data_IF_857817818288
#
_entry.id   IF_857817818288
#
_cell.length_a   1.000
_cell.length_b   1.000
_cell.length_c   1.000
_cell.angle_alpha   90.00
_cell.angle_beta   90.00
_cell.angle_gamma   90.00
#
_symmetry.space_group_name_H-M   'P 1'
#
loop_
_entity.id
_entity.type
_entity.pdbx_description
1 polymer ?
#
# COMPACT_ATOMS: atom_id res chain seq x y z
N UNK A 1 64.57 10.51 -29.71
CA UNK A 1 64.26 8.89 -29.17
C UNK A 1 64.47 8.89 -28.02
N UNK A 2 62.40 9.12 -27.43
CA UNK A 2 61.84 8.52 -25.52
C UNK A 2 60.62 8.04 -26.45
N UNK A 3 59.99 7.08 -26.58
CA UNK A 3 58.89 7.10 -26.49
C UNK A 3 58.23 7.11 -25.09
N UNK A 4 57.53 7.46 -24.32
CA UNK A 4 56.11 6.99 -23.01
C UNK A 4 55.03 7.54 -23.76
N UNK A 5 54.05 6.55 -24.53
CA UNK A 5 53.00 6.08 -23.57
C UNK A 5 51.67 6.34 -23.28
N UNK A 6 50.66 6.14 -23.70
CA UNK A 6 50.05 6.74 -23.48
C UNK A 6 48.81 5.54 -22.10
N UNK A 7 48.70 6.19 -21.14
CA UNK A 7 48.45 5.42 -20.54
C UNK A 7 46.66 6.18 -20.07
N UNK A 8 46.04 6.18 -20.60
CA UNK A 8 44.61 6.38 -20.36
C UNK A 8 44.16 5.48 -19.29
N UNK A 9 44.13 6.09 -18.07
CA UNK A 9 43.12 5.78 -16.47
C UNK A 9 41.87 6.28 -17.14
N UNK A 10 41.03 5.31 -17.79
CA UNK A 10 39.20 5.79 -17.63
C UNK A 10 38.89 4.98 -16.17
N UNK A 11 39.02 5.89 -15.16
CA UNK A 11 38.06 5.86 -14.18
C UNK A 11 36.53 5.70 -13.84
N UNK A 12 36.06 4.31 -14.20
CA UNK A 12 35.02 4.05 -14.31
C UNK A 12 33.95 4.29 -12.82
N UNK A 13 33.52 5.46 -13.14
CA UNK A 13 32.43 5.94 -12.09
C UNK A 13 31.31 4.99 -12.12
N UNK A 14 31.70 3.98 -11.12
CA UNK A 14 30.15 3.55 -11.07
C UNK A 14 29.05 4.16 -10.38
N UNK A 15 28.20 5.10 -10.92
CA UNK A 15 27.23 5.97 -10.47
C UNK A 15 26.17 4.41 -10.27
N UNK A 16 26.66 4.51 -8.64
CA UNK A 16 24.59 3.74 -8.13
C UNK A 16 24.05 4.67 -8.63
N UNK A 17 23.19 4.55 -8.92
CA UNK A 17 21.76 5.09 -8.89
C UNK A 17 20.85 4.45 -8.24
N UNK A 18 20.01 5.61 -7.14
CA UNK A 18 19.79 4.97 -5.65
C UNK A 18 18.42 4.30 -6.46
N UNK A 19 18.31 3.55 -6.14
CA UNK A 19 17.16 2.67 -6.16
C UNK A 19 16.01 3.47 -5.38
N UNK A 20 15.50 4.26 -6.96
CA UNK A 20 14.20 4.96 -6.24
C UNK A 20 13.13 3.76 -5.50
N UNK A 21 13.01 3.30 -4.51
CA UNK A 21 11.64 2.54 -4.19
C UNK A 21 10.70 3.87 -3.91
N UNK A 22 9.76 3.10 -4.59
CA UNK A 22 8.71 4.02 -4.45
C UNK A 22 8.00 3.93 -3.01
N UNK A 23 7.53 4.69 -2.23
CA UNK A 23 7.54 4.61 -1.02
C UNK A 23 5.93 4.13 -1.21
N UNK A 24 5.35 3.13 -0.33
CA UNK A 24 4.27 2.83 -0.14
C UNK A 24 3.17 3.71 -0.08
N UNK A 25 2.47 4.07 -1.41
CA UNK A 25 1.22 5.17 -1.23
C UNK A 25 0.13 4.59 -0.66
N UNK A 26 -0.41 5.53 0.66
CA UNK A 26 -1.78 4.95 1.10
C UNK A 26 -2.56 5.85 0.15
N UNK A 27 -3.81 5.13 -0.19
CA UNK A 27 -4.68 6.11 -0.92
C UNK A 27 -5.70 7.09 0.00
N UNK A 28 -5.70 8.00 -0.52
CA UNK A 28 -6.47 9.21 -0.11
C UNK A 28 -8.40 8.30 0.17
N UNK A 29 -9.15 9.38 1.59
CA UNK A 29 -10.29 9.39 1.73
C UNK A 29 -11.13 9.18 0.60
N UNK A 30 -12.18 7.81 0.13
CA UNK A 30 -13.31 8.94 -0.66
C UNK A 30 -14.59 8.95 -0.09
N UNK A 31 -15.46 9.46 -0.63
CA UNK A 31 -16.47 10.33 -0.51
C UNK A 31 -17.76 9.36 -0.86
N UNK A 32 -18.78 8.51 0.35
CA UNK A 32 -19.80 7.45 -0.17
C UNK A 32 -21.01 8.50 -0.31
N UNK A 33 -21.55 8.79 -1.18
CA UNK A 33 -22.53 9.67 -1.02
C UNK A 33 -23.71 9.69 -0.33
N UNK A 34 -24.79 10.13 0.17
CA UNK A 34 -25.97 9.44 0.92
C UNK A 34 -27.04 9.29 -0.05
N UNK A 35 -27.18 7.38 0.00
CA UNK A 35 -28.43 6.96 -0.59
C UNK A 35 -29.39 7.43 -0.50
N UNK A 36 -30.09 7.97 0.26
CA UNK A 36 -31.13 8.83 0.54
C UNK A 36 -31.30 9.95 -0.36
N UNK A 37 -30.35 10.60 -0.87
CA UNK A 37 -30.69 12.16 -2.04
C UNK A 37 -29.98 11.50 -3.08
N UNK A 38 -28.72 10.57 -3.09
CA UNK A 38 -28.12 9.97 -4.27
C UNK A 38 -29.31 9.91 -5.79
N UNK A 39 -28.76 9.78 -6.97
CA UNK A 39 -28.97 9.45 -8.03
C UNK A 39 -28.53 7.87 -8.23
N UNK A 40 -28.97 7.33 -9.05
CA UNK A 40 -28.43 6.10 -9.46
C UNK A 40 -27.27 6.32 -10.11
N UNK A 41 -26.74 6.73 -10.79
CA UNK A 41 -25.54 7.57 -11.60
C UNK A 41 -24.87 7.84 -10.45
N UNK A 42 -24.82 8.40 -9.48
CA UNK A 42 -24.15 8.73 -8.29
C UNK A 42 -23.77 7.41 -7.57
N UNK A 43 -24.75 6.67 -7.20
CA UNK A 43 -24.53 5.08 -6.63
C UNK A 43 -23.65 4.30 -7.44
N UNK A 44 -24.19 4.11 -8.93
CA UNK A 44 -23.23 3.31 -9.39
C UNK A 44 -21.49 3.86 -9.53
N UNK A 45 -21.10 5.20 -9.77
CA UNK A 45 -19.90 5.76 -9.50
C UNK A 45 -19.32 5.70 -8.77
N UNK A 46 -20.49 5.18 -7.31
CA UNK A 46 -19.39 5.45 -5.99
C UNK A 46 -19.13 4.14 -5.93
N UNK A 47 -19.57 3.02 -6.17
CA UNK A 47 -19.03 1.28 -6.56
C UNK A 47 -17.56 1.36 -7.27
N UNK A 48 -17.80 2.15 -8.62
CA UNK A 48 -16.74 2.08 -8.85
C UNK A 48 -15.67 2.76 -8.15
N UNK A 49 -15.78 4.11 -7.65
CA UNK A 49 -14.58 4.54 -6.67
C UNK A 49 -14.61 3.41 -5.08
N UNK A 50 -15.23 2.96 -4.88
CA UNK A 50 -15.02 1.52 -3.86
C UNK A 50 -14.33 0.79 -4.06
N UNK A 51 -14.41 0.41 -5.56
CA UNK A 51 -13.34 -0.33 -5.90
C UNK A 51 -12.12 -0.47 -6.37
N UNK A 52 -12.15 1.20 -6.89
CA UNK A 52 -10.60 1.75 -6.98
C UNK A 52 -9.88 1.50 -6.26
N UNK A 53 -10.21 2.22 -4.57
CA UNK A 53 -9.90 2.29 -3.48
C UNK A 53 -9.43 1.14 -2.52
N UNK A 54 -10.34 0.10 -2.81
CA UNK A 54 -9.90 -1.27 -2.45
C UNK A 54 -8.56 -1.81 -3.12
N UNK A 55 -8.84 -1.39 -4.17
CA UNK A 55 -7.49 -2.35 -5.11
C UNK A 55 -6.23 -1.22 -4.94
N UNK A 56 -6.14 -0.12 -4.77
CA UNK A 56 -5.01 0.50 -4.31
C UNK A 56 -4.82 0.26 -3.22
N UNK A 57 -5.73 0.47 -1.71
CA UNK A 57 -5.10 -0.16 -0.14
C UNK A 57 -4.54 -1.92 -0.81
N UNK A 58 -5.12 -2.50 -1.56
CA UNK A 58 -4.86 -4.23 -1.35
C UNK A 58 -3.23 -3.99 -1.96
N UNK A 59 -2.92 -2.69 -3.06
CA UNK A 59 -1.91 -2.41 -3.46
C UNK A 59 -0.76 -1.60 -2.95
N UNK A 60 -1.16 -1.03 -1.72
CA UNK A 60 -0.55 -0.15 -0.58
C UNK A 60 0.33 -1.45 0.20
N UNK A 61 -0.60 -2.39 1.17
CA UNK A 61 -0.87 -3.73 1.81
C UNK A 61 0.59 -4.51 1.10
N UNK A 62 0.43 -5.07 -0.52
CA UNK A 62 1.38 -5.26 -0.91
C UNK A 62 2.80 -5.05 -0.89
N UNK A 63 2.83 -3.63 -0.98
CA UNK A 63 3.55 -2.62 -1.10
C UNK A 63 4.58 -3.23 0.60
N UNK A 64 3.92 -2.47 1.65
CA UNK A 64 4.33 -2.61 3.14
C UNK A 64 4.84 -4.13 3.19
N UNK A 65 4.22 -5.52 2.44
CA UNK A 65 5.02 -6.97 2.51
C UNK A 65 5.98 -6.82 2.14
N UNK A 66 6.42 -5.88 0.61
CA UNK A 66 7.42 -6.32 0.25
C UNK A 66 9.15 -5.54 0.69
N UNK A 67 8.43 -4.29 1.42
CA UNK A 67 9.28 -3.43 2.37
C UNK A 67 9.70 -4.23 3.57
N UNK A 68 9.25 -4.68 4.36
CA UNK A 68 8.95 -5.28 5.52
C UNK A 68 10.08 -6.97 5.18
N UNK A 69 9.48 -7.35 3.97
CA UNK A 69 10.80 -8.66 3.56
C UNK A 69 11.81 -8.39 3.06
N UNK A 70 12.00 -7.24 2.63
CA UNK A 70 12.88 -6.69 2.09
C UNK A 70 14.10 -5.71 3.18
N UNK A 71 13.76 -5.75 4.53
CA UNK A 71 14.16 -5.32 5.67
C UNK A 71 14.86 -6.63 6.12
N UNK A 72 14.19 -7.57 6.07
CA UNK A 72 14.12 -8.84 7.13
C UNK A 72 15.02 -9.81 6.36
N UNK A 73 15.77 -9.36 5.14
CA UNK A 73 17.10 -9.68 4.90
C UNK A 73 17.73 -10.75 5.67
N UNK A 74 18.43 -10.00 6.70
CA UNK A 74 19.01 -10.27 8.22
C UNK A 74 18.96 -11.35 8.89
N UNK A 75 18.62 -12.45 8.22
CA UNK A 75 18.74 -13.79 9.17
C UNK A 75 17.04 -14.19 9.87
N UNK A 76 16.28 -14.26 9.05
CA UNK A 76 15.06 -15.22 9.76
C UNK A 76 15.75 -16.34 10.19
N UNK A 77 15.87 -16.55 11.43
CA UNK A 77 15.38 -18.04 12.35
C UNK A 77 14.23 -18.44 11.56
N UNK A 78 14.09 -19.35 11.60
CA UNK A 78 12.84 -19.96 10.67
C UNK A 78 11.72 -20.49 11.94
N UNK A 79 12.56 -20.77 13.21
CA UNK A 79 11.99 -20.42 14.62
C UNK A 79 10.92 -19.54 15.11
N UNK A 80 11.87 -18.49 14.26
CA UNK A 80 10.77 -16.82 15.21
C UNK A 80 9.93 -16.51 14.22
N UNK A 81 8.84 -17.20 13.73
CA UNK A 81 7.62 -16.35 12.91
C UNK A 81 7.09 -15.61 13.90
N UNK A 82 7.12 -14.22 13.00
CA UNK A 82 6.47 -13.19 14.08
C UNK A 82 4.81 -13.31 14.54
N UNK A 83 4.66 -13.07 15.76
CA UNK A 83 3.16 -13.23 16.28
C UNK A 83 2.69 -11.91 16.45
N UNK A 84 1.50 -11.37 16.06
CA UNK A 84 0.93 -9.82 16.49
C UNK A 84 0.68 -9.63 17.82
N UNK A 85 0.45 -10.83 18.94
CA UNK A 85 0.91 -10.42 20.10
C UNK A 85 1.65 -10.62 20.79
N UNK A 86 3.26 -10.86 19.97
CA UNK A 86 4.52 -10.81 21.05
C UNK A 86 5.38 -10.65 19.39
N UNK A 87 5.75 -9.39 19.02
CA UNK A 87 6.21 -9.10 18.22
C UNK A 87 7.85 -9.53 18.23
N UNK A 88 8.48 -9.42 17.26
CA UNK A 88 9.75 -9.80 17.73
C UNK A 88 10.76 -8.46 17.83
N UNK A 89 10.27 -7.21 17.18
CA UNK A 89 11.03 -5.93 16.96
C UNK A 89 9.77 -4.98 17.00
N UNK A 90 10.30 -3.62 16.83
CA UNK A 90 9.45 -2.42 16.63
C UNK A 90 9.25 -1.98 15.17
N UNK A 91 9.99 -3.21 14.02
CA UNK A 91 9.81 -2.66 12.73
C UNK A 91 8.66 -3.92 12.11
N UNK A 92 8.58 -4.84 12.85
CA UNK A 92 7.23 -6.31 12.89
C UNK A 92 6.02 -5.07 13.23
N UNK A 93 6.29 -4.66 14.28
CA UNK A 93 5.21 -4.15 15.25
C UNK A 93 4.42 -3.03 14.30
N UNK A 94 5.08 -1.96 13.95
CA UNK A 94 4.93 -1.28 13.15
C UNK A 94 3.98 -1.88 11.92
N UNK A 95 5.08 -2.50 11.05
CA UNK A 95 4.14 -3.20 9.96
C UNK A 95 2.91 -3.82 9.88
N UNK A 96 2.78 -4.60 11.42
CA UNK A 96 1.68 -5.25 11.42
C UNK A 96 0.55 -4.20 11.68
N UNK A 97 0.55 -2.93 12.61
CA UNK A 97 -0.07 -2.14 12.58
C UNK A 97 -0.50 -1.06 11.78
N UNK A 98 0.06 -1.19 10.50
CA UNK A 98 -0.32 -0.29 9.34
C UNK A 98 -1.04 -1.00 8.30
N UNK A 99 -0.67 -2.47 8.31
CA UNK A 99 -1.81 -3.66 7.65
C UNK A 99 -3.11 -3.51 8.37
N UNK A 100 -3.21 -3.48 9.61
CA UNK A 100 -4.63 -3.50 10.57
C UNK A 100 -5.06 -2.68 10.20
N UNK A 101 -4.43 -1.30 10.50
CA UNK A 101 -5.14 0.09 10.33
C UNK A 101 -5.45 0.15 8.44
N UNK A 102 -4.88 -0.52 7.83
CA UNK A 102 -5.52 -0.59 6.02
C UNK A 102 -6.78 -1.44 5.77
N UNK A 103 -6.54 -2.48 6.32
CA UNK A 103 -7.65 -3.70 6.57
C UNK A 103 -8.82 -2.49 7.20
N UNK A 104 -8.63 -1.95 8.36
CA UNK A 104 -10.20 -1.17 9.27
C UNK A 104 -10.79 -0.32 8.21
N UNK A 105 -9.43 0.43 7.85
CA UNK A 105 -9.87 1.37 6.77
C UNK A 105 -11.13 0.70 5.71
N UNK A 106 -10.35 -0.32 5.11
CA UNK A 106 -11.28 -1.11 3.42
C UNK A 106 -12.65 -1.37 4.34
N UNK A 107 -12.48 -1.80 5.38
CA UNK A 107 -13.62 -2.74 6.09
C UNK A 107 -14.67 -1.24 6.68
N UNK A 108 -14.42 -0.09 7.04
CA UNK A 108 -14.59 0.82 7.51
C UNK A 108 -16.17 1.55 5.59
N UNK A 109 -14.66 1.56 5.24
CA UNK A 109 -15.35 2.23 3.66
C UNK A 109 -16.49 1.10 2.89
N UNK A 110 -16.17 -0.10 3.20
CA UNK A 110 -17.10 -1.04 2.47
C UNK A 110 -18.59 -1.09 3.73
N UNK A 111 -18.73 -0.87 5.16
CA UNK A 111 -19.67 -0.75 5.09
C UNK A 111 -20.99 0.83 5.46
N UNK A 112 -20.27 1.08 5.32
CA UNK A 112 -20.50 2.87 5.17
C UNK A 112 -21.01 2.80 4.05
N UNK A 113 -20.61 1.86 2.50
CA UNK A 113 -20.92 2.00 1.19
C UNK A 113 -22.12 0.95 1.33
N UNK A 114 -21.87 -0.20 1.75
CA UNK A 114 -23.11 -0.85 1.52
C UNK A 114 -24.61 -0.37 3.05
N UNK A 115 -24.43 0.34 3.10
CA UNK A 115 -25.20 0.59 4.53
C UNK A 115 -25.96 2.06 3.18
N UNK A 116 -25.24 2.55 2.99
CA UNK A 116 -26.04 3.42 1.73
C UNK A 116 -26.60 3.08 0.65
N UNK A 117 -26.18 2.23 0.11
CA UNK A 117 -26.64 1.37 -0.80
C UNK A 117 -28.23 0.62 -0.32
N UNK A 118 -28.20 0.10 0.85
CA UNK A 118 -29.70 -0.49 1.57
C UNK A 118 -30.31 0.87 1.54
N UNK A 119 -29.91 2.26 2.08
CA UNK A 119 -31.05 3.27 1.88
C UNK A 119 -31.43 3.99 1.11
N UNK A 120 -30.51 4.12 -0.40
CA UNK A 120 -30.79 4.44 -1.33
C UNK A 120 -32.08 3.30 -2.18
N UNK A 121 -32.25 1.76 -1.81
CA UNK A 121 -33.20 1.05 -2.14
C UNK A 121 -34.37 0.84 -1.13
N UNK A 122 -34.22 1.55 -0.34
CA UNK A 122 -35.06 1.88 0.48
C UNK A 122 -36.23 3.04 -0.20
N UNK A 123 -35.60 3.94 -1.05
CA UNK A 123 -36.27 5.14 -1.44
C UNK A 123 -36.39 5.27 -2.90
N UNK A 124 -35.58 3.88 -3.77
CA UNK A 124 -36.15 3.70 -5.08
C UNK A 124 -36.36 2.60 -5.18
N UNK A 125 -37.48 1.93 -4.76
CA UNK A 125 -38.07 0.91 -5.34
C UNK A 125 -38.43 -0.28 -6.67
#
# INVERSE_FOLDING_TARGET
MFRISTLLIAGLAAIAAPKLQAECIYPDEIIIPDGAASTYEEMRDSQTFVKEYMAEMEAYINCLEQEYHSQVYETIDENKLPDVNNPINEDEQLHTQQRHSAIDAMESVAAKFNEQVRTFKKVNP
#
